data_IF_072392623826
#
_entry.id   IF_072392623826
#
_cell.length_a   1.000
_cell.length_b   1.000
_cell.length_c   1.000
_cell.angle_alpha   90.00
_cell.angle_beta   90.00
_cell.angle_gamma   90.00
#
_symmetry.space_group_name_H-M   'P 1'
#
loop_
_entity.id
_entity.type
_entity.pdbx_description
1 polymer ?
#
# COMPACT_ATOMS: atom_id res chain seq x y z
N UNK A 1 5.13 -1.06 8.17
CA UNK A 1 5.93 -2.10 7.63
C UNK A 1 6.37 -2.85 9.47
N UNK A 2 7.11 -2.20 9.74
CA UNK A 2 7.98 -3.36 10.58
C UNK A 2 7.35 -3.41 12.26
N UNK A 3 6.66 -2.29 12.20
CA UNK A 3 5.34 -2.90 13.81
C UNK A 3 4.48 -3.71 13.25
N UNK A 4 3.64 -4.04 12.14
CA UNK A 4 2.61 -4.70 11.65
C UNK A 4 3.16 -6.35 11.83
N UNK A 5 4.39 -6.21 11.36
CA UNK A 5 5.06 -7.56 10.98
C UNK A 5 5.36 -7.75 12.81
N UNK A 6 5.69 -7.51 13.23
CA UNK A 6 6.42 -7.97 14.96
C UNK A 6 5.26 -8.49 15.86
N UNK A 7 3.90 -7.28 15.32
CA UNK A 7 2.71 -7.70 16.84
C UNK A 7 1.97 -9.28 15.48
N UNK A 8 2.05 -8.86 14.77
CA UNK A 8 1.74 -10.19 13.85
C UNK A 8 2.41 -11.70 13.76
N UNK A 9 3.82 -11.77 14.41
CA UNK A 9 4.73 -12.50 14.53
C UNK A 9 3.99 -14.00 15.47
N UNK A 10 4.06 -15.10 14.94
CA UNK A 10 3.56 -16.06 15.40
C UNK A 10 4.57 -17.26 15.49
N UNK A 11 5.76 -17.07 14.85
CA UNK A 11 7.15 -18.14 14.82
C UNK A 11 7.57 -18.49 13.75
N UNK A 12 8.51 -19.10 13.39
CA UNK A 12 9.12 -19.50 11.98
C UNK A 12 8.10 -20.49 11.02
N UNK A 13 7.09 -20.99 11.41
CA UNK A 13 6.18 -21.80 11.02
C UNK A 13 5.00 -21.59 10.01
N UNK A 14 4.62 -19.75 9.90
CA UNK A 14 3.87 -19.02 8.93
C UNK A 14 4.53 -18.72 7.84
N UNK A 15 4.32 -19.91 6.87
CA UNK A 15 4.63 -18.89 5.11
C UNK A 15 3.16 -17.79 4.89
N UNK A 16 3.89 -16.82 4.12
CA UNK A 16 2.88 -16.21 3.41
C UNK A 16 2.17 -16.95 1.84
N UNK A 17 0.94 -16.72 1.56
CA UNK A 17 0.38 -17.48 0.68
C UNK A 17 1.25 -16.90 -0.60
N UNK A 18 1.73 -16.46 -0.64
CA UNK A 18 2.47 -15.71 -2.16
C UNK A 18 3.53 -16.56 -2.54
N UNK A 19 4.47 -16.63 -1.56
CA UNK A 19 5.60 -17.84 -1.63
C UNK A 19 4.98 -19.55 -2.39
N UNK A 20 3.74 -19.61 -1.47
CA UNK A 20 3.00 -21.21 -1.94
C UNK A 20 2.46 -20.94 -3.13
N UNK A 21 1.14 -19.79 -3.57
CA UNK A 21 1.40 -19.63 -4.61
C UNK A 21 2.04 -19.77 -5.89
N UNK A 22 3.49 -19.04 -6.09
CA UNK A 22 4.20 -18.77 -6.68
C UNK A 22 5.14 -20.15 -6.68
N UNK A 23 5.54 -20.85 -5.75
CA UNK A 23 5.88 -22.25 -5.63
C UNK A 23 5.46 -22.86 -6.85
N UNK A 24 4.00 -23.17 -6.41
CA UNK A 24 3.10 -24.11 -7.49
C UNK A 24 2.52 -23.67 -8.51
N UNK A 25 3.00 -22.16 -8.34
CA UNK A 25 2.96 -22.13 -10.68
C UNK A 25 4.17 -22.06 -11.46
N UNK A 26 5.06 -21.47 -10.51
CA UNK A 26 7.01 -21.46 -11.50
C UNK A 26 7.41 -22.80 -11.39
N UNK A 27 7.13 -23.71 -10.47
CA UNK A 27 8.28 -25.14 -10.60
C UNK A 27 9.75 -24.69 -10.15
N UNK A 28 10.65 -25.27 -10.96
CA UNK A 28 11.82 -24.76 -11.35
C UNK A 28 12.28 -23.51 -10.91
N UNK A 29 11.90 -22.67 -11.33
CA UNK A 29 12.02 -21.18 -11.35
C UNK A 29 11.94 -20.34 -10.50
N UNK A 30 11.13 -21.32 -9.15
CA UNK A 30 10.44 -20.62 -8.10
C UNK A 30 11.46 -19.57 -7.50
N UNK A 31 12.37 -20.20 -7.57
CA UNK A 31 14.02 -19.29 -6.69
C UNK A 31 14.32 -18.22 -7.43
N UNK A 32 14.54 -18.28 -8.69
CA UNK A 32 14.35 -17.08 -9.53
C UNK A 32 13.31 -16.31 -9.23
N UNK A 33 12.30 -16.45 -9.66
CA UNK A 33 11.26 -15.62 -9.51
C UNK A 33 10.53 -14.98 -8.28
N UNK A 34 11.05 -15.99 -7.50
CA UNK A 34 10.82 -15.37 -6.07
C UNK A 34 11.84 -14.10 -5.61
N UNK A 35 13.57 -14.53 -5.50
CA UNK A 35 14.38 -13.41 -5.62
C UNK A 35 13.76 -12.06 -6.39
N UNK A 36 13.54 -12.40 -7.67
CA UNK A 36 13.73 -11.30 -8.64
C UNK A 36 12.03 -10.57 -8.42
N UNK A 37 11.05 -10.58 -8.00
CA UNK A 37 9.38 -10.29 -7.99
C UNK A 37 9.07 -10.28 -7.13
N UNK A 38 9.76 -11.09 -5.60
CA UNK A 38 9.18 -10.63 -3.93
C UNK A 38 10.17 -10.05 -3.22
N UNK A 39 11.54 -10.05 -3.60
CA UNK A 39 12.56 -9.25 -3.15
C UNK A 39 13.18 -8.45 -3.85
N UNK A 40 13.78 -8.48 -4.64
CA UNK A 40 14.18 -7.85 -5.60
C UNK A 40 13.63 -6.45 -6.37
N UNK A 41 12.61 -6.42 -6.98
CA UNK A 41 11.77 -5.58 -7.81
C UNK A 41 10.91 -4.64 -6.67
N UNK A 42 11.06 -5.10 -5.62
CA UNK A 42 9.90 -3.96 -4.55
C UNK A 42 11.54 -3.37 -4.12
N UNK A 43 12.63 -4.00 -3.46
CA UNK A 43 13.53 -2.98 -2.92
C UNK A 43 14.16 -2.14 -4.03
N UNK A 44 14.69 -2.47 -5.38
CA UNK A 44 14.76 -1.68 -6.25
C UNK A 44 14.14 -0.24 -6.71
N UNK A 45 12.77 -0.39 -6.34
CA UNK A 45 11.28 0.62 -6.00
C UNK A 45 11.49 1.23 -4.86
N UNK A 46 11.90 0.79 -3.66
CA UNK A 46 11.71 1.28 -2.99
C UNK A 46 13.05 2.22 -2.67
N UNK A 47 14.13 1.81 -3.22
CA UNK A 47 15.28 2.91 -3.62
C UNK A 47 15.12 4.05 -4.41
N UNK A 48 14.27 3.30 -5.92
CA UNK A 48 13.68 4.31 -6.56
C UNK A 48 12.76 5.60 -5.67
N UNK A 49 12.13 5.55 -5.10
CA UNK A 49 11.17 6.25 -4.31
C UNK A 49 12.15 7.05 -3.21
N UNK A 50 13.03 6.86 -2.89
CA UNK A 50 13.84 7.86 -1.88
C UNK A 50 15.09 8.66 -2.99
N UNK A 51 15.00 8.45 -4.01
CA UNK A 51 15.56 9.40 -5.35
C UNK A 51 15.24 10.96 -4.86
N UNK A 52 13.79 11.20 -4.99
CA UNK A 52 13.63 12.54 -4.58
C UNK A 52 14.26 13.69 -3.24
N UNK A 53 14.89 11.98 -2.64
CA UNK A 53 15.14 12.90 -1.29
C UNK A 53 16.19 13.30 -1.52
N UNK A 54 17.17 13.24 -2.37
CA UNK A 54 18.72 13.15 -3.10
C UNK A 54 18.34 14.67 -3.03
N UNK A 55 17.92 15.07 -4.49
CA UNK A 55 17.25 16.49 -4.78
C UNK A 55 17.14 17.52 -3.68
N UNK A 56 15.79 16.69 -2.78
CA UNK A 56 15.65 17.62 -1.60
C UNK A 56 16.68 17.95 -0.73
N UNK A 57 17.57 16.88 -0.53
CA UNK A 57 19.08 17.43 0.65
C UNK A 57 20.20 17.80 -0.10
N UNK A 58 20.34 17.23 -1.03
CA UNK A 58 21.50 18.34 -2.18
C UNK A 58 21.41 19.45 -2.50
N UNK A 59 20.17 20.04 -3.26
CA UNK A 59 19.46 21.12 -3.92
C UNK A 59 18.60 21.89 -3.26
N UNK A 60 18.30 21.75 -2.00
CA UNK A 60 17.35 22.13 -0.93
C UNK A 60 17.87 23.28 -0.45
N UNK A 61 18.24 24.16 -0.90
CA UNK A 61 18.90 25.65 -0.44
C UNK A 61 17.38 26.67 -0.75
N UNK A 62 16.27 26.53 -1.02
CA UNK A 62 15.11 27.26 -1.24
C UNK A 62 14.48 27.58 -0.28
N UNK A 63 13.65 28.39 0.66
CA UNK A 63 13.09 28.45 1.20
C UNK A 63 11.62 27.69 1.36
N UNK A 64 11.45 27.36 2.57
CA UNK A 64 10.67 26.20 2.74
C UNK A 64 8.56 27.22 2.37
N UNK A 65 8.51 26.01 1.02
CA UNK A 65 7.22 27.00 0.54
C UNK A 65 6.29 25.97 0.80
N UNK A 66 4.77 26.46 -0.06
CA UNK A 66 3.61 25.66 -0.05
C UNK A 66 3.55 24.35 -0.57
N UNK A 67 4.21 24.11 -1.28
CA UNK A 67 4.66 22.92 -1.88
C UNK A 67 5.16 21.98 -1.13
N UNK A 68 6.27 22.44 -0.52
CA UNK A 68 6.87 21.49 1.19
C UNK A 68 5.81 21.44 2.25
N UNK A 69 4.96 22.25 2.68
CA UNK A 69 3.70 22.41 3.37
C UNK A 69 2.91 21.17 2.58
N UNK A 70 2.68 21.04 1.11
CA UNK A 70 1.70 20.24 0.61
C UNK A 70 2.24 18.07 0.61
N UNK A 71 3.78 18.65 0.46
CA UNK A 71 4.60 17.76 0.77
C UNK A 71 4.47 16.50 2.21
N UNK A 72 4.63 17.76 2.88
CA UNK A 72 4.27 17.45 4.58
C UNK A 72 3.01 16.34 4.85
N UNK A 73 1.64 17.12 4.58
CA UNK A 73 0.24 16.79 4.85
C UNK A 73 0.11 15.61 4.33
N UNK A 74 0.52 15.35 3.01
CA UNK A 74 0.23 14.39 2.53
C UNK A 74 1.02 13.01 2.85
N UNK A 75 2.58 13.76 3.48
CA UNK A 75 3.24 12.32 3.24
C UNK A 75 3.00 11.86 5.15
N UNK A 76 2.33 12.86 5.44
CA UNK A 76 1.77 12.47 7.29
C UNK A 76 0.53 11.98 7.10
N UNK A 77 -0.33 12.70 6.05
CA UNK A 77 -1.68 11.90 5.92
C UNK A 77 -1.60 10.75 5.54
N UNK A 78 -0.82 10.42 4.86
CA UNK A 78 -0.45 8.61 4.30
C UNK A 78 0.00 7.88 5.07
N UNK A 79 0.86 8.04 6.17
CA UNK A 79 0.85 7.34 7.08
C UNK A 79 0.34 6.97 8.04
N UNK A 80 -0.75 8.07 8.39
CA UNK A 80 -1.80 7.97 9.24
C UNK A 80 -2.88 7.56 8.74
N UNK A 81 -3.04 7.17 7.49
CA UNK A 81 -4.33 6.60 7.24
C UNK A 81 -3.83 5.35 6.83
N UNK A 82 -2.61 4.91 6.57
CA UNK A 82 -1.88 3.73 6.49
C UNK A 82 -2.36 3.35 7.87
N UNK A 83 -1.66 3.56 8.74
CA UNK A 83 -1.64 2.97 10.34
C UNK A 83 -3.36 3.00 10.96
N UNK A 84 -3.89 3.77 10.52
CA UNK A 84 -5.19 3.79 11.16
C UNK A 84 -5.85 2.47 10.52
N UNK A 85 -6.12 2.23 9.30
CA UNK A 85 -6.55 0.83 8.45
C UNK A 85 -5.71 -0.31 8.74
N UNK A 86 -4.91 -0.63 8.76
CA UNK A 86 -4.36 -1.65 9.14
C UNK A 86 -4.27 -1.72 10.94
N UNK A 87 -4.52 -0.30 11.79
CA UNK A 87 -5.07 -1.09 13.32
C UNK A 87 -6.53 -1.77 13.11
N UNK A 88 -7.62 -1.45 12.38
CA UNK A 88 -8.99 -1.11 11.81
C UNK A 88 -8.94 -2.87 11.58
N UNK A 89 -7.94 -3.58 10.34
CA UNK A 89 -8.09 -4.25 9.75
C UNK A 89 -7.44 -5.38 11.24
N UNK A 90 -6.87 -5.66 11.45
CA UNK A 90 -5.55 -6.03 12.89
C UNK A 90 -6.44 -6.14 14.16
N UNK A 91 -7.51 -5.14 14.11
CA UNK A 91 -8.38 -6.01 15.56
C UNK A 91 -9.83 -6.34 15.26
N UNK A 92 -9.93 -6.23 13.87
CA UNK A 92 -10.67 -6.96 12.79
C UNK A 92 -10.51 -8.69 12.85
N UNK A 93 -9.19 -8.73 12.62
CA UNK A 93 -8.85 -10.14 12.31
C UNK A 93 -8.32 -11.16 13.22
N UNK A 94 -8.18 -9.96 14.35
CA UNK A 94 -8.05 -10.35 16.21
C UNK A 94 -9.02 -11.19 17.27
N UNK A 95 -10.20 -10.43 16.74
CA UNK A 95 -11.29 -10.38 17.45
C UNK A 95 -12.60 -11.48 16.76
N UNK A 96 -12.28 -11.53 15.14
CA UNK A 96 -13.23 -12.20 14.30
C UNK A 96 -12.83 -13.72 14.41
N UNK A 97 -13.50 -15.05 14.83
CA UNK A 97 -13.44 -16.35 14.82
C UNK A 97 -13.80 -16.51 13.31
N UNK A 98 -14.63 -15.98 12.56
CA UNK A 98 -15.39 -16.45 11.47
C UNK A 98 -14.39 -16.52 10.16
N UNK A 99 -13.83 -17.37 9.96
CA UNK A 99 -12.83 -17.33 8.55
C UNK A 99 -13.47 -16.78 7.44
N UNK A 100 -13.41 -15.88 6.44
CA UNK A 100 -13.77 -15.44 5.48
C UNK A 100 -14.55 -14.12 5.22
N UNK A 101 -14.46 -13.73 6.58
CA UNK A 101 -15.27 -12.34 6.82
C UNK A 101 -14.74 -11.22 6.34
N UNK A 102 -15.84 -10.01 6.37
CA UNK A 102 -15.27 -8.85 5.46
C UNK A 102 -15.51 -7.80 6.18
N UNK A 103 -14.63 -7.16 6.71
CA UNK A 103 -14.06 -6.00 7.17
C UNK A 103 -14.85 -4.83 6.12
N UNK A 104 -16.18 -4.06 6.28
CA UNK A 104 -16.77 -3.12 5.63
C UNK A 104 -17.05 -2.17 6.51
N UNK A 105 -16.24 -1.80 7.54
CA UNK A 105 -16.44 -0.77 8.21
C UNK A 105 -15.18 0.25 8.20
N UNK A 106 -15.45 1.47 8.53
CA UNK A 106 -14.24 2.40 8.78
C UNK A 106 -13.61 2.97 7.37
N UNK A 107 -12.46 2.69 7.29
CA UNK A 107 -11.63 3.17 6.56
C UNK A 107 -11.99 2.24 5.21
N UNK A 108 -12.31 0.67 5.50
CA UNK A 108 -12.57 -0.45 4.59
C UNK A 108 -13.78 -0.27 4.46
N UNK A 109 -14.66 0.80 4.82
CA UNK A 109 -16.20 1.03 4.04
C UNK A 109 -15.92 2.21 3.29
N UNK A 110 -14.90 2.81 3.15
CA UNK A 110 -14.21 3.81 1.66
C UNK A 110 -13.84 3.79 0.88
N UNK A 111 -12.96 2.52 0.82
CA UNK A 111 -11.68 1.87 0.03
C UNK A 111 -11.55 0.96 -0.19
N UNK A 112 -11.53 -0.08 -0.80
CA UNK A 112 -11.07 -1.51 -0.23
C UNK A 112 -9.65 -2.24 -0.18
N UNK A 113 -8.77 -1.23 -0.16
CA UNK A 113 -7.24 -0.52 0.00
C UNK A 113 -6.96 0.65 0.74
N UNK A 114 -7.23 0.94 1.71
CA UNK A 114 -7.05 2.11 2.69
C UNK A 114 -5.90 2.80 2.55
N UNK A 115 -5.28 1.15 3.24
CA UNK A 115 -3.53 1.44 3.69
C UNK A 115 -2.88 1.34 2.36
N UNK A 116 -3.31 0.96 0.96
CA UNK A 116 -2.46 1.20 -0.28
C UNK A 116 -2.63 2.74 -0.09
N UNK A 117 -4.05 3.09 -0.45
CA UNK A 117 -3.82 4.41 -0.95
C UNK A 117 -3.01 5.28 0.20
N UNK A 118 -2.67 5.35 1.55
CA UNK A 118 -1.88 5.20 2.76
C UNK A 118 -0.03 5.23 2.40
N UNK A 119 -0.04 4.49 1.74
CA UNK A 119 1.52 3.84 1.08
C UNK A 119 1.84 4.82 -0.39
N UNK A 120 0.59 4.98 -0.75
CA UNK A 120 1.05 5.59 -2.11
C UNK A 120 0.77 6.94 -1.89
N UNK A 121 0.38 7.50 -1.36
CA UNK A 121 0.76 8.74 -0.95
C UNK A 121 1.37 9.17 -0.14
N UNK A 122 2.27 8.16 0.81
CA UNK A 122 3.90 8.47 1.34
C UNK A 122 4.53 8.57 0.33
N UNK A 123 4.93 7.44 -0.81
CA UNK A 123 5.58 7.83 -2.24
C UNK A 123 5.23 8.76 -3.02
N UNK A 124 4.33 9.40 -3.36
CA UNK A 124 4.44 10.83 -3.47
C UNK A 124 4.52 12.07 -2.62
N UNK A 125 4.73 11.85 -1.53
CA UNK A 125 5.30 12.80 -0.92
C UNK A 125 6.84 13.13 -0.99
N UNK A 126 7.88 12.23 -0.49
CA UNK A 126 9.37 12.98 -1.04
C UNK A 126 8.94 13.04 -2.64
N UNK A 127 8.77 12.95 -3.66
CA UNK A 127 8.60 12.94 -5.09
C UNK A 127 8.27 14.93 -4.83
N UNK A 128 7.13 15.08 -3.75
CA UNK A 128 6.72 16.58 -3.82
C UNK A 128 8.29 17.31 -2.97
N UNK A 129 8.35 17.06 -2.01
CA UNK A 129 9.95 17.09 -1.95
C UNK A 129 11.19 17.79 -2.44
N UNK A 130 11.30 16.73 -3.42
CA UNK A 130 11.97 16.79 -4.56
C UNK A 130 11.42 17.81 -5.65
N UNK A 131 10.34 17.72 -6.41
CA UNK A 131 9.80 18.57 -6.90
C UNK A 131 9.58 20.26 -6.39
N UNK A 132 9.56 19.96 -5.43
CA UNK A 132 9.53 21.54 -4.43
C UNK A 132 11.20 22.22 -4.52
N UNK A 133 12.26 21.24 -4.53
CA UNK A 133 14.03 21.70 -4.48
C UNK A 133 14.47 22.00 -5.68
N UNK A 134 14.16 20.79 -6.98
CA UNK A 134 14.62 21.22 -7.90
C UNK A 134 14.30 21.34 -9.15
N UNK A 135 12.79 20.83 -9.04
CA UNK A 135 11.78 21.21 -9.97
C UNK A 135 11.04 20.40 -10.59
N UNK A 136 10.01 20.12 -11.51
CA UNK A 136 9.54 18.67 -12.14
C UNK A 136 10.56 17.75 -13.36
N UNK A 137 10.90 16.70 -13.07
CA UNK A 137 12.10 15.85 -13.13
C UNK A 137 12.22 14.75 -13.36
N UNK A 138 12.16 13.52 -14.00
CA UNK A 138 11.59 12.40 -14.30
C UNK A 138 12.24 11.78 -12.96
N UNK A 139 13.27 12.15 -12.60
CA UNK A 139 13.83 11.19 -11.44
C UNK A 139 13.29 11.48 -10.38
N UNK A 140 12.39 12.74 -10.24
CA UNK A 140 11.63 12.86 -8.57
C UNK A 140 10.73 12.07 -8.71
N UNK A 141 9.74 11.76 -9.93
CA UNK A 141 8.53 10.68 -10.26
C UNK A 141 9.05 9.67 -10.21
N UNK A 142 9.95 9.04 -10.97
CA UNK A 142 10.39 8.06 -11.00
C UNK A 142 9.62 6.75 -10.17
N UNK A 143 10.09 6.92 -8.81
CA UNK A 143 9.84 5.98 -7.78
C UNK A 143 8.57 6.02 -7.56
N UNK A 144 7.33 7.26 -7.15
CA UNK A 144 6.35 7.08 -7.11
C UNK A 144 5.43 6.63 -7.98
N UNK A 145 5.77 6.94 -9.47
CA UNK A 145 4.79 6.31 -10.81
C UNK A 145 5.05 4.71 -10.74
N UNK A 146 6.27 4.46 -10.25
CA UNK A 146 6.47 3.31 -10.15
C UNK A 146 6.25 2.14 -9.34
N UNK A 147 6.29 2.43 -8.24
CA UNK A 147 5.65 2.04 -6.90
C UNK A 147 3.81 1.96 -6.85
N UNK A 148 3.36 2.94 -7.86
CA UNK A 148 1.93 2.98 -8.39
C UNK A 148 1.96 2.35 -9.17
N UNK A 149 2.34 1.82 -10.50
CA UNK A 149 1.95 0.96 -11.29
C UNK A 149 2.27 -0.19 -10.89
N UNK A 150 3.07 -1.00 -9.71
CA UNK A 150 3.44 -2.17 -8.98
C UNK A 150 2.23 -2.58 -8.40
N UNK A 151 1.43 -1.00 -7.55
CA UNK A 151 0.46 -1.59 -6.74
C UNK A 151 -0.93 -2.09 -7.68
N UNK A 152 -0.91 -0.81 -8.70
CA UNK A 152 -2.49 -1.53 -9.44
C UNK A 152 -2.17 -2.38 -10.53
N UNK A 153 -1.04 -2.58 -11.00
CA UNK A 153 -1.05 -3.56 -12.00
C UNK A 153 -1.24 -5.16 -11.69
N UNK A 154 0.07 -4.91 -10.11
CA UNK A 154 0.46 -6.68 -9.97
C UNK A 154 -0.41 -6.74 -8.17
N UNK A 155 0.09 -6.02 -7.56
CA UNK A 155 -0.36 -6.32 -6.22
C UNK A 155 -1.69 -6.25 -5.70
N UNK A 156 -2.89 -5.02 -6.44
CA UNK A 156 -4.42 -5.01 -6.14
C UNK A 156 -4.76 -5.77 -7.11
N UNK A 157 -4.17 -6.11 -8.11
CA UNK A 157 -4.88 -7.37 -9.11
C UNK A 157 -4.88 -9.06 -8.60
N UNK A 158 -3.80 -9.30 -7.66
CA UNK A 158 -3.38 -10.41 -7.21
C UNK A 158 -4.23 -10.71 -6.18
N UNK A 159 -4.41 -9.88 -4.73
CA UNK A 159 -5.24 -9.72 -3.97
C UNK A 159 -6.89 -9.54 -4.34
N UNK A 160 -7.60 -9.00 -5.14
CA UNK A 160 -8.42 -8.95 -5.80
C UNK A 160 -9.00 -10.58 -6.00
N UNK A 161 -8.41 -10.66 -6.85
CA UNK A 161 -8.51 -12.51 -7.34
C UNK A 161 -8.90 -13.54 -6.62
N UNK A 162 -8.40 -13.24 -5.47
CA UNK A 162 -7.76 -14.07 -4.54
C UNK A 162 -8.95 -13.72 -3.50
N UNK A 163 -9.09 -12.61 -3.07
CA UNK A 163 -10.78 -12.26 -2.40
C UNK A 163 -11.92 -13.08 -2.41
N UNK A 164 -12.16 -12.51 -4.33
CA UNK A 164 -13.07 -12.82 -5.19
C UNK A 164 -13.62 -14.65 -4.85
N UNK A 165 -12.46 -15.27 -4.89
CA UNK A 165 -12.20 -17.12 -4.82
C UNK A 165 -12.57 -17.18 -3.32
N UNK A 166 -12.24 -16.81 -2.31
CA UNK A 166 -12.09 -17.57 -1.18
C UNK A 166 -13.22 -16.70 0.08
N UNK A 167 -13.97 -15.54 -0.39
CA UNK A 167 -14.69 -14.59 0.54
C UNK A 167 -15.60 -14.46 -0.36
N UNK A 168 -17.27 -15.52 0.62
CA UNK A 168 -18.46 -15.00 0.57
C UNK A 168 -18.75 -13.45 0.25
N UNK A 169 -19.73 -13.06 -0.33
CA UNK A 169 -19.98 -11.46 -0.51
C UNK A 169 -19.17 -10.33 -0.85
N UNK A 170 -17.95 -11.27 -1.45
CA UNK A 170 -16.99 -10.49 -1.83
C UNK A 170 -17.52 -9.50 -2.80
N UNK A 171 -18.30 -9.93 -3.72
CA UNK A 171 -18.79 -9.35 -5.05
C UNK A 171 -19.68 -8.01 -4.63
N UNK A 172 -20.29 -7.92 -3.48
CA UNK A 172 -20.98 -7.12 -3.44
C UNK A 172 -20.73 -5.86 -3.05
N UNK A 173 -19.60 -6.07 -1.91
CA UNK A 173 -18.40 -5.29 -1.43
C UNK A 173 -17.50 -4.67 -2.62
N UNK A 174 -17.38 -5.07 -3.46
CA UNK A 174 -16.73 -4.48 -4.87
C UNK A 174 -17.71 -3.65 -5.67
N UNK A 175 -18.76 -3.86 -5.77
CA UNK A 175 -19.25 -3.08 -6.00
C UNK A 175 -20.35 -1.87 -5.63
N UNK A 176 -19.90 -2.17 -3.67
CA UNK A 176 -19.90 -0.84 -3.24
C UNK A 176 -19.05 0.17 -2.57
N UNK A 177 -17.84 -0.66 -2.83
CA UNK A 177 -16.71 0.37 -2.39
C UNK A 177 -15.54 0.56 -2.99
N UNK A 178 -14.87 1.65 -3.15
CA UNK A 178 -13.82 2.10 -4.39
C UNK A 178 -13.03 0.82 -4.35
N UNK A 179 -11.78 0.80 -5.52
CA UNK A 179 -10.85 -0.07 -4.84
C UNK A 179 -9.47 0.96 -3.75
N UNK A 180 -9.10 2.26 -4.51
CA UNK A 180 -8.09 2.85 -4.10
C UNK A 180 -8.74 4.35 -3.30
N UNK A 181 -9.09 4.96 -3.85
CA UNK A 181 -9.20 6.44 -3.46
C UNK A 181 -10.47 6.55 -2.94
N UNK A 182 -10.10 6.46 -1.21
CA UNK A 182 -11.41 6.75 -0.30
C UNK A 182 -12.13 7.55 -0.77
N UNK A 183 -13.73 7.03 -0.57
CA UNK A 183 -14.81 8.14 -0.25
C UNK A 183 -15.01 9.10 0.65
N UNK A 184 -14.70 10.37 0.41
CA UNK A 184 -14.88 11.60 1.01
C UNK A 184 -16.16 11.60 1.56
N UNK A 185 -17.47 11.41 0.95
CA UNK A 185 -18.43 11.57 1.57
C UNK A 185 -19.44 10.57 1.22
N UNK A 186 -20.60 10.07 2.20
CA UNK A 186 -21.29 8.88 1.84
C UNK A 186 -21.89 8.28 3.56
N UNK A 187 -22.82 7.83 3.19
CA UNK A 187 -22.99 7.32 4.77
C UNK A 187 -22.36 5.68 4.55
N UNK A 188 -21.49 5.70 5.37
CA UNK A 188 -21.26 4.30 6.03
C UNK A 188 -22.32 3.66 6.36
N UNK A 189 -23.15 2.67 5.51
CA UNK A 189 -24.07 1.76 6.07
C UNK A 189 -23.54 0.98 7.12
N UNK A 190 -23.79 1.10 8.41
CA UNK A 190 -23.84 0.20 9.63
C UNK A 190 -24.63 -0.99 9.47
N UNK A 191 -24.37 -2.35 9.39
CA UNK A 191 -25.22 -3.16 9.02
C UNK A 191 -25.72 -3.37 10.49
N UNK A 192 -27.19 -3.59 10.47
CA UNK A 192 -28.19 -3.89 11.41
C UNK A 192 -28.09 -5.21 11.59
#
# INVERSE_FOLDING_TARGET
MTYNWLRGWKGLHHEDWRYVDLRNTTGRAYWFVNFSGIHYLPTVLVYLGCVPLMSALANGSNPVGPLDAAALVVTLGGIWIEAASDRQLFDFVSNNNEPGSLLKEGWWARSRHPNYFGELSFWWGPCLFGIAADGISWWNISGAASITVLFVFITIPMIEKRHRAKREGYEEYVRETPVIIPRLFGTCRSEE
#
